data_IF_756800813518
#
_entry.id   IF_756800813518
#
_cell.length_a   1.000
_cell.length_b   1.000
_cell.length_c   1.000
_cell.angle_alpha   90.00
_cell.angle_beta   90.00
_cell.angle_gamma   90.00
#
_symmetry.space_group_name_H-M   'P 1'
#
loop_
_entity.id
_entity.type
_entity.pdbx_description
1 polymer ?
#
# COMPACT_ATOMS: atom_id res chain seq x y z
N UNK A 1 6.66 -11.11 16.14
CA UNK A 1 5.28 -11.63 16.96
C UNK A 1 6.38 -13.00 17.19
N UNK A 2 5.34 -13.94 17.79
CA UNK A 2 5.88 -15.50 18.17
C UNK A 2 5.79 -16.09 17.29
N UNK A 3 6.75 -17.16 16.74
CA UNK A 3 6.24 -18.25 16.41
C UNK A 3 4.76 -19.45 16.17
N UNK A 4 4.26 -19.51 17.32
CA UNK A 4 3.19 -20.18 17.00
C UNK A 4 2.00 -19.30 16.96
N UNK A 5 2.05 -18.46 16.92
CA UNK A 5 1.00 -17.09 16.59
C UNK A 5 1.07 -16.90 14.83
N UNK A 6 2.62 -17.24 14.78
CA UNK A 6 2.47 -17.11 12.74
C UNK A 6 2.04 -18.61 12.13
N UNK A 7 2.22 -19.21 13.04
CA UNK A 7 1.49 -20.47 11.97
C UNK A 7 -0.25 -20.45 12.24
N UNK A 8 -0.51 -20.42 13.29
CA UNK A 8 -2.17 -19.75 13.32
C UNK A 8 -2.42 -19.18 11.95
N UNK A 9 -1.89 -17.96 12.31
CA UNK A 9 -2.32 -16.95 10.77
C UNK A 9 -1.80 -16.67 9.60
N UNK A 10 -1.01 -17.76 9.37
CA UNK A 10 -1.05 -18.02 7.59
C UNK A 10 -2.01 -19.57 7.59
N UNK A 11 -2.85 -20.86 8.47
CA UNK A 11 -3.04 -21.78 8.52
C UNK A 11 -2.32 -22.79 8.24
N UNK A 12 -0.80 -22.82 8.64
CA UNK A 12 0.09 -23.84 8.47
C UNK A 12 -0.01 -25.05 9.25
N UNK A 13 -0.96 -25.88 8.80
CA UNK A 13 -1.12 -27.13 9.35
C UNK A 13 -0.18 -28.51 9.09
N UNK A 14 0.76 -28.67 7.67
CA UNK A 14 1.62 -29.40 7.63
C UNK A 14 2.91 -29.36 8.73
N UNK A 15 3.14 -29.87 9.17
CA UNK A 15 4.56 -29.76 10.09
C UNK A 15 5.73 -30.17 9.34
N UNK A 16 5.94 -30.57 8.18
CA UNK A 16 7.00 -30.15 7.12
C UNK A 16 7.52 -28.84 6.81
N UNK A 17 6.17 -28.18 6.67
CA UNK A 17 5.94 -26.31 6.53
C UNK A 17 6.05 -25.49 7.75
N UNK A 18 5.91 -26.05 8.72
CA UNK A 18 6.43 -26.05 10.14
C UNK A 18 7.78 -25.15 9.95
N UNK A 19 7.89 -26.66 9.82
CA UNK A 19 9.84 -26.96 10.14
C UNK A 19 10.55 -25.80 8.92
N UNK A 20 9.89 -26.13 8.05
CA UNK A 20 10.96 -25.00 6.66
C UNK A 20 10.97 -23.88 7.36
N UNK A 21 9.24 -23.51 7.90
CA UNK A 21 9.42 -21.74 8.22
C UNK A 21 10.01 -21.91 9.24
N UNK A 22 10.30 -22.30 10.17
CA UNK A 22 11.16 -22.50 11.34
C UNK A 22 12.68 -21.83 10.93
N UNK A 23 13.40 -23.06 9.80
CA UNK A 23 14.52 -22.81 9.41
C UNK A 23 14.95 -22.02 8.47
N UNK A 24 13.60 -21.33 8.06
CA UNK A 24 14.05 -19.83 7.47
C UNK A 24 14.18 -19.12 8.23
N UNK A 25 13.55 -18.61 9.45
CA UNK A 25 13.07 -17.64 10.11
C UNK A 25 14.56 -17.59 11.10
N UNK A 26 14.94 -18.55 11.43
CA UNK A 26 16.67 -19.00 12.13
C UNK A 26 17.56 -18.57 11.32
N UNK A 27 17.48 -19.38 10.16
CA UNK A 27 19.40 -18.97 8.56
C UNK A 27 18.89 -17.68 8.66
N UNK A 28 17.95 -16.61 8.35
CA UNK A 28 17.65 -15.73 8.07
C UNK A 28 17.77 -14.27 8.92
N UNK A 29 17.63 -14.90 10.35
CA UNK A 29 17.45 -13.92 11.51
C UNK A 29 16.97 -13.05 11.25
N UNK A 30 15.59 -13.47 10.64
CA UNK A 30 14.38 -12.07 10.44
C UNK A 30 13.39 -12.16 11.44
N UNK A 31 12.52 -11.28 12.16
CA UNK A 31 11.28 -11.66 12.62
C UNK A 31 10.31 -12.33 11.73
N UNK A 32 9.42 -13.22 12.55
CA UNK A 32 8.46 -13.98 12.17
C UNK A 32 7.00 -13.03 11.71
N UNK A 33 7.40 -11.77 11.86
CA UNK A 33 5.85 -10.86 11.64
C UNK A 33 6.58 -10.82 9.70
N UNK A 34 7.63 -10.38 9.53
CA UNK A 34 8.11 -10.71 7.81
C UNK A 34 7.61 -12.17 7.30
N UNK A 35 7.64 -12.80 7.71
CA UNK A 35 6.80 -13.87 7.13
C UNK A 35 5.43 -13.87 7.18
N UNK A 36 5.02 -13.19 7.89
CA UNK A 36 3.55 -13.39 8.07
C UNK A 36 3.30 -11.88 6.75
N UNK A 37 3.78 -10.90 7.24
CA UNK A 37 3.63 -9.59 6.01
C UNK A 37 3.89 -10.42 4.31
N UNK A 38 4.60 -11.11 4.14
CA UNK A 38 5.14 -11.70 2.90
C UNK A 38 3.73 -12.48 2.47
N UNK A 39 3.30 -13.87 3.24
CA UNK A 39 2.60 -14.50 2.94
C UNK A 39 1.02 -13.45 2.71
N UNK A 40 0.63 -12.44 3.63
CA UNK A 40 -0.52 -11.94 3.00
C UNK A 40 -0.53 -10.69 2.04
N UNK A 41 0.60 -10.34 2.18
CA UNK A 41 0.63 -9.57 1.03
C UNK A 41 0.62 -10.21 -0.79
N UNK A 42 1.31 -11.76 -0.74
CA UNK A 42 0.85 -12.43 -1.82
C UNK A 42 -0.48 -12.93 -2.21
N UNK A 43 -0.77 -13.53 -0.99
CA UNK A 43 -2.30 -13.74 -1.19
C UNK A 43 -3.32 -13.26 -1.94
N UNK A 44 -3.21 -11.06 -1.16
CA UNK A 44 -3.71 -10.06 -1.66
C UNK A 44 -3.81 -10.17 -3.45
N UNK A 45 -2.65 -10.22 -3.94
CA UNK A 45 -2.16 -10.68 -5.04
C UNK A 45 -3.01 -12.18 -6.16
N UNK A 46 -3.73 -12.57 -5.33
CA UNK A 46 -4.42 -14.02 -5.73
C UNK A 46 -2.88 -15.18 -6.47
N UNK A 47 -2.18 -15.07 -5.49
CA UNK A 47 -0.54 -15.89 -5.83
C UNK A 47 -0.69 -16.81 -4.49
N UNK A 48 -0.56 -18.37 -4.28
CA UNK A 48 -1.15 -19.16 -3.59
C UNK A 48 0.61 -19.24 -3.79
N UNK A 49 1.50 -18.85 -2.68
CA UNK A 49 3.06 -18.92 -2.53
C UNK A 49 3.43 -20.61 -1.98
N UNK A 50 3.98 -21.32 -2.18
CA UNK A 50 3.98 -22.40 -2.12
C UNK A 50 5.29 -21.81 -0.74
N UNK A 51 5.47 -22.64 0.17
CA UNK A 51 6.05 -22.45 1.38
C UNK A 51 7.38 -22.83 0.94
N UNK A 52 8.05 -23.51 0.17
CA UNK A 52 9.14 -23.59 -0.36
C UNK A 52 9.91 -22.32 -0.60
N UNK A 53 9.38 -21.58 -1.64
CA UNK A 53 9.73 -20.23 -2.18
C UNK A 53 9.89 -19.21 -1.19
N UNK A 54 10.08 -19.47 0.23
CA UNK A 54 9.65 -18.55 0.96
C UNK A 54 11.28 -17.87 1.35
N UNK A 55 12.25 -19.03 1.22
CA UNK A 55 13.48 -18.89 1.73
C UNK A 55 14.09 -17.56 0.68
N UNK A 56 13.70 -18.26 -0.53
CA UNK A 56 14.25 -17.09 -2.05
C UNK A 56 13.36 -15.78 -1.63
N UNK A 57 12.21 -15.46 -1.41
CA UNK A 57 12.11 -14.04 -1.39
C UNK A 57 12.70 -13.18 -0.08
N UNK A 58 12.73 -14.33 1.23
CA UNK A 58 14.02 -13.20 2.11
C UNK A 58 15.16 -12.95 1.20
N UNK A 59 15.74 -13.86 1.11
CA UNK A 59 17.34 -13.54 0.50
C UNK A 59 16.90 -12.68 -0.19
N UNK A 60 16.23 -12.35 -1.35
CA UNK A 60 15.87 -10.95 -2.16
C UNK A 60 15.58 -10.24 -1.54
N UNK A 61 14.74 -9.84 -0.63
CA UNK A 61 14.66 -9.24 0.23
C UNK A 61 15.69 -8.46 1.61
N UNK A 62 16.42 -9.04 1.74
CA UNK A 62 18.21 -9.09 2.46
C UNK A 62 18.77 -8.96 1.36
N UNK A 63 19.02 -8.77 0.26
CA UNK A 63 19.80 -7.99 -0.34
C UNK A 63 19.22 -6.67 -0.61
N UNK A 64 18.17 -6.29 -0.21
CA UNK A 64 17.60 -5.37 -0.96
C UNK A 64 17.69 -4.24 0.93
N UNK A 65 17.85 -5.13 1.96
CA UNK A 65 18.49 -3.97 3.14
C UNK A 65 17.06 -4.35 3.75
N UNK A 66 16.06 -5.51 3.95
CA UNK A 66 14.44 -5.54 4.38
C UNK A 66 14.95 -6.88 5.01
N UNK A 67 14.47 -6.93 6.36
CA UNK A 67 14.78 -7.88 6.89
C UNK A 67 13.30 -7.79 8.50
N UNK A 68 12.69 -6.67 8.60
CA UNK A 68 11.62 -6.80 9.12
C UNK A 68 10.06 -6.01 8.27
N UNK A 69 9.44 -6.20 9.01
CA UNK A 69 7.73 -5.82 8.53
C UNK A 69 7.81 -4.58 8.20
N UNK A 70 8.24 -3.64 9.19
CA UNK A 70 8.11 -1.88 8.78
C UNK A 70 9.14 -1.53 7.28
N UNK A 71 10.00 -2.22 7.62
CA UNK A 71 11.25 -2.59 5.88
C UNK A 71 10.35 -2.96 4.64
N UNK A 72 10.08 -4.19 4.99
CA UNK A 72 9.06 -4.25 3.64
C UNK A 72 7.84 -3.86 3.51
N UNK A 73 7.11 -3.67 4.35
CA UNK A 73 6.04 -2.71 4.22
C UNK A 73 6.42 -1.18 3.27
N UNK A 74 7.73 -0.48 3.40
CA UNK A 74 8.17 0.43 2.95
C UNK A 74 8.50 0.12 1.67
N UNK A 75 9.13 -0.79 1.44
CA UNK A 75 9.73 -1.65 0.27
C UNK A 75 8.93 -1.80 -0.75
N UNK A 76 7.74 -2.36 -0.46
CA UNK A 76 7.08 -2.97 -1.50
C UNK A 76 6.59 -1.74 -1.81
N UNK A 77 5.69 -0.68 -0.94
CA UNK A 77 5.12 0.63 -1.47
C UNK A 77 5.79 1.25 -2.10
N UNK A 78 7.36 1.24 -2.31
CA UNK A 78 7.79 2.18 -2.60
C UNK A 78 8.21 0.73 -4.19
N UNK A 79 7.56 -0.08 -4.31
CA UNK A 79 8.20 -1.10 -5.46
C UNK A 79 6.82 -0.67 -6.02
N UNK A 80 5.40 -0.65 -5.71
CA UNK A 80 3.95 0.00 -5.84
C UNK A 80 4.33 1.43 -6.49
N UNK A 81 4.39 1.92 -5.96
CA UNK A 81 4.25 3.23 -6.21
C UNK A 81 5.75 3.57 -7.41
N UNK A 82 6.75 3.10 -7.67
CA UNK A 82 7.55 2.81 -8.95
C UNK A 82 6.72 1.86 -9.92
N UNK A 83 5.81 0.95 -9.88
CA UNK A 83 5.18 0.04 -10.76
C UNK A 83 4.19 1.07 -10.81
N UNK A 84 3.81 2.08 -10.00
CA UNK A 84 2.61 3.35 -10.82
C UNK A 84 2.68 4.26 -10.90
N UNK A 85 4.71 4.62 -11.27
CA UNK A 85 4.84 5.65 -11.89
C UNK A 85 5.00 6.29 -13.20
N UNK A 86 3.57 5.40 -14.28
CA UNK A 86 2.59 5.78 -15.31
C UNK A 86 1.75 6.13 -14.65
N UNK A 87 1.04 6.78 -13.78
CA UNK A 87 -0.46 7.55 -13.56
C UNK A 87 0.18 8.99 -14.13
N UNK A 88 -0.66 9.25 -15.28
CA UNK A 88 -0.69 10.61 -15.64
C UNK A 88 -1.95 11.20 -14.82
N UNK A 89 -1.89 12.59 -15.31
CA UNK A 89 -3.67 13.37 -15.00
C UNK A 89 -4.31 12.49 -16.09
N UNK A 90 -4.02 12.02 -17.52
CA UNK A 90 -5.02 11.68 -18.18
C UNK A 90 -5.46 10.26 -17.54
N UNK A 91 -4.83 9.54 -17.21
CA UNK A 91 -5.36 8.25 -16.44
C UNK A 91 -5.92 8.24 -15.40
N UNK A 92 -5.71 9.53 -14.13
CA UNK A 92 -6.94 9.64 -13.55
C UNK A 92 -8.14 10.28 -13.82
N UNK A 93 -8.31 10.64 -14.49
CA UNK A 93 -9.39 11.46 -15.41
C UNK A 93 -10.12 10.61 -16.24
N UNK A 94 -9.74 9.65 -17.00
CA UNK A 94 -10.54 8.70 -17.37
C UNK A 94 -10.49 7.72 -16.29
N UNK A 95 -10.04 7.04 -14.91
CA UNK A 95 -10.88 6.90 -13.82
C UNK A 95 -11.74 7.11 -13.28
N UNK A 96 -11.87 8.60 -13.02
CA UNK A 96 -12.83 9.32 -12.70
C UNK A 96 -14.16 8.66 -13.47
N UNK A 97 -13.96 9.17 -14.78
CA UNK A 97 -15.47 9.61 -15.76
C UNK A 97 -15.96 8.09 -15.71
N UNK A 98 -14.84 6.58 -15.77
CA UNK A 98 -15.56 5.74 -15.99
C UNK A 98 -16.54 4.61 -14.42
N UNK A 99 -16.05 5.41 -13.29
CA UNK A 99 -16.36 5.32 -12.41
C UNK A 99 -17.81 5.98 -11.83
N UNK A 100 -17.65 7.54 -12.05
CA UNK A 100 -18.64 8.25 -12.09
C UNK A 100 -20.07 8.06 -12.90
N UNK A 101 -20.07 7.48 -13.95
CA UNK A 101 -20.63 7.20 -15.15
C UNK A 101 -21.01 8.97 -15.57
N UNK A 102 -20.45 10.00 -15.31
CA UNK A 102 -20.76 11.47 -15.39
C UNK A 102 -19.38 12.12 -15.55
N UNK A 103 -19.27 12.49 -16.82
CA UNK A 103 -17.69 13.09 -17.04
C UNK A 103 -17.76 14.68 -16.73
N UNK A 104 -16.33 14.49 -15.90
CA UNK A 104 -15.75 15.69 -15.38
C UNK A 104 -16.23 16.77 -16.33
N UNK A 105 -16.98 18.03 -15.68
CA UNK A 105 -17.27 19.34 -15.96
C UNK A 105 -15.64 19.84 -16.49
N UNK A 106 -15.46 21.22 -17.45
CA UNK A 106 -14.53 21.50 -17.94
C UNK A 106 -13.81 22.40 -16.28
N UNK A 107 -14.89 22.72 -15.81
CA UNK A 107 -14.03 23.00 -14.61
C UNK A 107 -13.47 21.99 -13.32
N UNK A 108 -14.13 21.22 -13.15
CA UNK A 108 -13.71 19.89 -12.64
C UNK A 108 -12.91 19.55 -13.10
N UNK A 109 -12.37 19.20 -14.08
CA UNK A 109 -11.20 18.89 -15.10
C UNK A 109 -9.87 19.24 -14.59
N UNK A 110 -10.02 21.18 -14.84
CA UNK A 110 -8.87 22.22 -14.49
C UNK A 110 -8.68 21.92 -12.84
N UNK A 111 -9.30 21.77 -12.29
CA UNK A 111 -9.24 21.34 -10.85
C UNK A 111 -8.85 20.50 -10.10
N UNK A 112 -8.88 19.17 -10.90
CA UNK A 112 -8.15 17.73 -10.96
C UNK A 112 -6.90 18.12 -11.44
N UNK A 113 -6.75 18.65 -12.33
CA UNK A 113 -5.03 19.01 -12.93
C UNK A 113 -4.55 19.81 -12.13
N UNK A 114 -5.21 20.95 -12.00
CA UNK A 114 -4.21 21.50 -10.77
C UNK A 114 -3.78 20.89 -9.16
N UNK A 115 -4.45 19.94 -8.96
CA UNK A 115 -4.01 19.28 -7.70
C UNK A 115 -2.48 19.28 -7.04
N UNK A 116 -1.91 18.66 -8.36
CA UNK A 116 -0.23 18.31 -8.19
C UNK A 116 0.30 19.13 -8.10
N UNK A 117 0.17 20.73 -8.61
CA UNK A 117 0.91 22.06 -8.50
C UNK A 117 0.84 22.19 -7.20
N UNK A 118 -0.66 22.39 -6.79
CA UNK A 118 -1.21 23.14 -5.99
C UNK A 118 -1.22 22.73 -4.31
N UNK A 119 -0.95 21.59 -4.11
CA UNK A 119 -0.48 20.57 -3.17
C UNK A 119 1.24 19.94 -2.88
N UNK A 120 1.28 19.81 -4.24
CA UNK A 120 2.81 19.34 -4.26
C UNK A 120 2.76 17.95 -4.22
N UNK A 121 1.76 17.44 -4.55
CA UNK A 121 2.01 15.77 -4.07
C UNK A 121 1.61 15.14 -5.64
N UNK A 122 2.19 13.59 -5.80
CA UNK A 122 2.46 13.48 -6.89
C UNK A 122 0.85 12.48 -7.43
N UNK A 123 0.99 12.04 -8.99
CA UNK A 123 -0.22 11.69 -8.96
C UNK A 123 -0.99 10.29 -8.67
N UNK A 124 0.10 9.44 -7.23
CA UNK A 124 -0.47 8.46 -6.92
C UNK A 124 -0.78 8.75 -6.03
N UNK A 125 -0.52 9.68 -5.42
CA UNK A 125 -1.02 10.26 -3.51
C UNK A 125 -2.31 10.54 -4.62
N UNK A 126 -2.90 11.67 -5.31
CA UNK A 126 -4.11 11.89 -5.91
C UNK A 126 -4.97 10.51 -6.03
N UNK A 127 -4.14 9.80 -6.85
CA UNK A 127 -5.52 9.03 -7.25
C UNK A 127 -5.58 8.07 -5.98
N UNK A 128 -4.85 7.77 -4.83
CA UNK A 128 -5.63 7.49 -3.62
C UNK A 128 -6.22 8.29 -3.37
N UNK A 129 -6.78 9.38 -3.15
CA UNK A 129 -7.77 10.41 -2.70
C UNK A 129 -8.98 10.33 -3.71
N UNK A 130 -9.04 10.15 -4.72
CA UNK A 130 -9.83 9.68 -5.39
C UNK A 130 -10.50 8.07 -5.00
N UNK A 131 -9.35 6.61 -4.48
CA UNK A 131 -9.56 5.67 -4.43
C UNK A 131 -10.57 5.54 -2.60
N UNK A 132 -10.17 6.35 -1.85
CA UNK A 132 -11.08 7.12 -0.57
C UNK A 132 -11.94 7.75 -1.04
N UNK A 133 -12.23 8.42 -2.30
CA UNK A 133 -13.72 9.08 -2.30
C UNK A 133 -14.91 7.88 -2.76
N UNK A 134 -14.32 6.63 -3.41
CA UNK A 134 -14.82 5.72 -4.13
C UNK A 134 -15.19 4.88 -2.80
N UNK A 135 -14.59 4.80 -2.15
CA UNK A 135 -14.85 3.60 -0.89
C UNK A 135 -15.90 4.39 0.55
N UNK A 136 -15.63 5.47 0.43
CA UNK A 136 -17.25 5.77 0.89
C UNK A 136 -18.08 6.61 0.33
N UNK A 137 -18.08 6.70 -1.46
CA UNK A 137 -19.57 6.89 -1.94
C UNK A 137 -19.10 8.45 -2.23
N UNK A 138 -18.09 9.02 -2.20
CA UNK A 138 -18.26 10.83 -2.13
C UNK A 138 -17.13 10.75 -3.28
N UNK A 139 -17.68 10.65 -4.38
CA UNK A 139 -16.53 10.89 -5.83
C UNK A 139 -16.57 12.12 -6.06
N UNK A 140 -17.40 13.47 -5.12
CA UNK A 140 -17.36 15.08 -5.87
C UNK A 140 -15.83 15.58 -5.76
N UNK A 141 -15.16 15.78 -6.20
CA UNK A 141 -13.65 16.62 -7.25
C UNK A 141 -13.89 17.34 -5.36
N UNK A 142 -15.05 18.66 -4.75
CA UNK A 142 -14.84 18.57 -3.47
C UNK A 142 -14.34 17.66 -2.20
N UNK A 143 -14.56 16.61 -2.66
CA UNK A 143 -14.36 15.36 -1.25
C UNK A 143 -13.09 15.13 -1.22
N UNK A 144 -12.43 14.89 -3.25
CA UNK A 144 -10.85 14.40 -3.00
C UNK A 144 -10.25 15.39 -3.05
N UNK A 145 -10.65 16.61 -3.10
CA UNK A 145 -10.02 18.12 -2.42
C UNK A 145 -9.74 18.06 -1.28
N UNK A 146 -10.81 17.75 -0.13
CA UNK A 146 -10.76 17.81 1.20
C UNK A 146 -9.55 16.80 1.54
N UNK A 147 -9.68 15.49 1.27
CA UNK A 147 -8.47 14.69 1.42
C UNK A 147 -7.45 15.08 1.26
N UNK A 148 -6.70 15.72 0.20
CA UNK A 148 -5.44 16.33 -0.31
C UNK A 148 -5.44 17.60 0.62
N UNK A 149 -6.06 18.42 1.04
CA UNK A 149 -5.92 19.77 1.99
C UNK A 149 -5.68 18.92 3.16
N UNK A 150 -5.93 17.67 3.53
CA UNK A 150 -5.57 16.97 5.07
C UNK A 150 -4.26 16.73 4.78
N UNK A 151 -3.85 16.06 3.83
CA UNK A 151 -2.27 15.49 3.68
C UNK A 151 -1.57 16.35 3.61
N UNK A 152 -1.72 17.61 2.82
CA UNK A 152 -0.89 18.90 2.77
C UNK A 152 -0.80 19.25 4.16
N UNK A 153 -1.62 19.47 5.27
CA UNK A 153 -1.56 20.18 6.45
C UNK A 153 -0.75 19.17 7.58
N UNK A 154 -0.71 17.96 6.62
CA UNK A 154 0.19 16.84 7.78
C UNK A 154 1.59 16.36 7.46
N UNK A 155 2.04 17.25 5.93
CA UNK A 155 2.83 17.40 5.51
C UNK A 155 3.39 16.01 4.30
N UNK A 156 2.48 15.48 4.27
CA UNK A 156 2.03 14.03 2.78
C UNK A 156 2.27 14.27 1.86
N UNK A 157 3.44 14.48 1.14
CA UNK A 157 3.42 14.87 -0.10
C UNK A 157 3.41 13.70 -1.17
N UNK A 158 3.90 12.41 -0.98
CA UNK A 158 4.01 11.08 -1.70
C UNK A 158 3.17 10.06 -0.98
N UNK A 159 3.08 9.07 -2.05
CA UNK A 159 2.79 7.78 -1.37
C UNK A 159 3.56 7.05 0.19
N UNK A 160 5.02 7.36 -0.23
CA UNK A 160 5.71 7.03 1.21
C UNK A 160 5.71 7.70 2.20
N UNK A 161 5.20 8.90 2.43
CA UNK A 161 4.83 9.99 3.45
C UNK A 161 3.62 9.31 3.79
N UNK A 162 2.52 9.07 3.65
CA UNK A 162 1.37 8.82 3.46
C UNK A 162 1.66 7.63 4.60
N UNK A 163 2.66 6.62 4.02
CA UNK A 163 2.48 4.94 4.77
C UNK A 163 3.18 4.76 5.44
N UNK A 164 4.64 5.56 6.05
CA UNK A 164 5.36 6.02 7.10
C UNK A 164 3.97 6.78 7.82
N UNK A 165 3.35 7.55 7.38
CA UNK A 165 2.45 8.15 8.64
C UNK A 165 1.42 7.57 9.54
N UNK A 166 1.24 6.50 8.91
CA UNK A 166 0.58 4.88 8.92
C UNK A 166 1.38 4.02 9.79
N UNK A 167 2.49 4.02 9.54
CA UNK A 167 2.87 2.79 9.78
C UNK A 167 3.84 3.18 11.59
N UNK A 168 3.66 4.74 11.73
CA UNK A 168 4.13 5.60 13.27
C UNK A 168 2.77 5.51 13.89
N UNK A 169 1.88 4.26 13.74
CA UNK A 169 0.81 4.36 14.86
C UNK A 169 -0.31 5.53 15.18
N UNK A 170 0.14 6.96 14.41
CA UNK A 170 -1.07 8.03 14.06
C UNK A 170 -2.36 7.98 13.88
N UNK A 171 -2.74 6.44 13.49
CA UNK A 171 -4.26 6.43 13.40
C UNK A 171 -4.34 7.00 11.96
N UNK A 172 -5.98 5.85 11.53
CA UNK A 172 -6.57 7.06 10.54
C UNK A 172 -7.12 8.14 10.90
N UNK A 173 -6.33 9.29 11.38
CA UNK A 173 -6.98 10.36 11.81
C UNK A 173 -7.99 11.39 10.35
N UNK A 174 -8.37 10.06 9.71
CA UNK A 174 -9.62 10.24 8.76
C UNK A 174 -11.00 9.16 9.04
N UNK A 175 -11.39 9.64 9.91
CA UNK A 175 -12.73 9.00 10.74
C UNK A 175 -13.38 9.07 9.66
N UNK A 176 -13.58 7.89 8.79
CA UNK A 176 -14.65 7.63 8.07
C UNK A 176 -16.06 7.85 8.64
N UNK A 177 -16.54 9.06 8.38
CA UNK A 177 -18.04 9.82 8.57
C UNK A 177 -18.69 9.49 6.88
#
# INVERSE_FOLDING_TARGET
MDIEKLFLLIDLKDDKEKEIVKKVIKTNNIDPSLVYFIHKHLQFKNQDLPIYFLDEIIKRLKDKKVTNEQEALIYFARKEEEERKNLGLNEIIERYNTISNIPLSPNERKRISGFQFKYNMDYNLINYALDIAIANDKLGVNYIEGILKKWDKLKIYTMFDLLDWVARGKGWGIEMY
#
